data_IF_208440612192
#
_entry.id   IF_208440612192
#
_cell.length_a   1.000
_cell.length_b   1.000
_cell.length_c   1.000
_cell.angle_alpha   90.00
_cell.angle_beta   90.00
_cell.angle_gamma   90.00
#
_symmetry.space_group_name_H-M   'P 1'
#
loop_
_entity.id
_entity.type
_entity.pdbx_description
1 polymer ?
#
# COMPACT_ATOMS: atom_id res chain seq x y z
N UNK A 1 -33.49 27.54 36.54
CA UNK A 1 -33.02 28.00 34.84
C UNK A 1 -32.13 26.86 34.32
N UNK A 2 -32.78 26.60 33.39
CA UNK A 2 -32.95 25.94 31.97
C UNK A 2 -31.51 25.51 31.33
N UNK A 3 -31.14 24.33 31.13
CA UNK A 3 -29.56 24.01 30.52
C UNK A 3 -30.37 23.42 29.01
N UNK A 4 -30.12 23.73 27.67
CA UNK A 4 -30.68 22.84 26.60
C UNK A 4 -29.74 21.74 26.66
N UNK A 5 -30.80 20.41 25.64
CA UNK A 5 -29.99 19.75 25.17
C UNK A 5 -28.88 19.86 23.82
N UNK A 6 -27.98 19.54 23.87
CA UNK A 6 -27.37 19.07 22.84
C UNK A 6 -27.71 17.99 21.66
N UNK A 7 -28.13 17.91 20.53
CA UNK A 7 -28.69 17.19 19.81
C UNK A 7 -27.45 15.57 19.16
N UNK A 8 -28.37 14.73 18.95
CA UNK A 8 -28.01 13.87 18.17
C UNK A 8 -27.43 13.52 16.71
N UNK A 9 -26.50 14.90 16.56
CA UNK A 9 -26.37 14.96 15.14
C UNK A 9 -25.23 14.56 14.76
N UNK A 10 -24.00 13.91 15.52
CA UNK A 10 -22.39 13.28 15.49
C UNK A 10 -22.36 12.30 15.48
N UNK A 11 -23.21 11.09 15.18
CA UNK A 11 -23.05 9.69 14.97
C UNK A 11 -23.20 9.37 13.64
N UNK A 12 -23.79 10.34 12.94
CA UNK A 12 -24.12 9.65 11.44
C UNK A 12 -23.15 9.70 9.94
N UNK A 13 -22.16 10.64 10.48
CA UNK A 13 -20.93 10.94 9.52
C UNK A 13 -19.50 9.96 9.28
N UNK A 14 -19.68 8.80 10.09
CA UNK A 14 -18.69 7.84 10.58
C UNK A 14 -19.34 7.00 9.43
N UNK A 15 -20.51 6.38 9.37
CA UNK A 15 -20.91 5.16 9.14
C UNK A 15 -21.48 5.31 7.22
N UNK A 16 -21.59 6.66 6.62
CA UNK A 16 -21.99 6.70 5.39
C UNK A 16 -20.24 6.51 4.46
N UNK A 17 -19.07 6.65 5.62
CA UNK A 17 -17.59 6.61 4.15
C UNK A 17 -17.57 5.07 3.91
N UNK A 18 -18.23 4.27 4.40
CA UNK A 18 -18.23 2.83 4.06
C UNK A 18 -19.34 2.71 2.64
N UNK A 19 -20.21 3.35 2.93
CA UNK A 19 -21.38 2.95 1.61
C UNK A 19 -21.11 4.45 0.52
N UNK A 20 -20.12 4.92 0.45
CA UNK A 20 -20.10 6.07 -0.72
C UNK A 20 -18.81 5.26 -1.68
N UNK A 21 -18.11 3.87 -1.84
CA UNK A 21 -17.34 3.05 -2.51
C UNK A 21 -18.69 2.45 -3.53
N UNK A 22 -19.86 2.32 -3.04
CA UNK A 22 -21.13 1.55 -3.93
C UNK A 22 -21.82 3.02 -4.62
N UNK A 23 -21.39 3.93 -5.38
CA UNK A 23 -22.51 4.51 -6.47
C UNK A 23 -22.27 4.19 -7.50
N UNK A 24 -22.06 2.64 -7.77
CA UNK A 24 -22.27 2.32 -9.64
C UNK A 24 -23.36 3.53 -10.03
N UNK A 25 -23.11 4.06 -10.62
CA UNK A 25 -23.89 5.22 -11.72
C UNK A 25 -24.84 4.15 -12.53
N UNK A 26 -25.75 4.30 -12.26
CA UNK A 26 -26.85 3.91 -13.28
C UNK A 26 -27.02 2.92 -13.93
N UNK A 27 -27.26 1.60 -13.67
CA UNK A 27 -27.33 0.73 -14.50
C UNK A 27 -28.45 0.83 -16.00
N UNK A 28 -27.73 1.17 -17.40
CA UNK A 28 -28.55 1.36 -17.86
C UNK A 28 -28.75 -0.18 -18.22
N UNK A 29 -29.90 -0.68 -18.03
CA UNK A 29 -30.66 -2.14 -18.05
C UNK A 29 -30.54 -2.60 -19.63
N UNK A 30 -29.52 -2.93 -20.30
CA UNK A 30 -29.23 -3.88 -21.28
C UNK A 30 -30.30 -5.39 -21.26
N UNK A 31 -31.19 -5.01 -20.96
CA UNK A 31 -32.10 -6.52 -21.08
C UNK A 31 -31.20 -7.46 -22.31
N UNK A 32 -30.58 -8.09 -22.01
CA UNK A 32 -30.27 -8.66 -23.44
C UNK A 32 -31.02 -10.44 -23.12
N UNK A 33 -32.53 -10.58 -23.01
CA UNK A 33 -32.96 -11.89 -23.15
C UNK A 33 -31.96 -12.73 -23.88
N UNK A 34 -30.94 -13.60 -23.36
CA UNK A 34 -30.45 -14.95 -24.21
C UNK A 34 -31.26 -15.76 -24.02
N UNK A 35 -31.78 -16.50 -25.50
CA UNK A 35 -32.25 -17.99 -25.30
C UNK A 35 -31.13 -18.81 -24.51
N UNK A 36 -31.32 -19.24 -23.61
CA UNK A 36 -30.74 -20.61 -22.88
C UNK A 36 -30.56 -21.91 -24.10
N UNK A 37 -29.20 -21.74 -25.27
CA UNK A 37 -28.94 -22.54 -25.81
C UNK A 37 -27.14 -22.24 -26.11
N UNK A 38 -26.26 -22.76 -25.21
CA UNK A 38 -24.92 -22.06 -25.61
C UNK A 38 -24.55 -20.96 -26.05
N UNK A 39 -24.85 -20.10 -25.02
CA UNK A 39 -23.84 -18.96 -24.90
C UNK A 39 -22.48 -18.93 -24.59
N UNK A 40 -21.93 -18.77 -25.41
CA UNK A 40 -20.27 -18.53 -24.83
C UNK A 40 -19.92 -18.07 -23.77
N UNK A 41 -19.32 -18.97 -22.95
CA UNK A 41 -18.83 -18.18 -21.44
C UNK A 41 -17.68 -16.94 -21.93
N UNK A 42 -17.47 -16.50 -21.13
CA UNK A 42 -16.90 -15.01 -21.12
C UNK A 42 -15.42 -15.60 -20.66
N UNK A 43 -14.80 -15.39 -22.02
CA UNK A 43 -13.38 -15.35 -21.35
C UNK A 43 -11.89 -14.86 -20.86
N UNK A 44 -11.48 -15.05 -19.98
CA UNK A 44 -10.94 -14.07 -18.94
C UNK A 44 -9.27 -14.49 -19.18
N UNK A 45 -8.61 -13.56 -19.32
CA UNK A 45 -7.01 -14.39 -19.41
C UNK A 45 -6.27 -13.78 -18.63
N UNK A 46 -5.80 -14.63 -17.54
CA UNK A 46 -4.86 -13.86 -15.92
C UNK A 46 -3.68 -14.57 -16.47
N UNK A 47 -3.03 -13.52 -15.51
CA UNK A 47 -1.67 -13.71 -15.51
C UNK A 47 -1.24 -14.98 -14.61
N UNK A 48 -0.52 -15.93 -14.80
CA UNK A 48 -0.38 -16.92 -13.81
C UNK A 48 0.25 -16.91 -12.26
N UNK A 49 0.94 -15.73 -12.85
CA UNK A 49 1.08 -15.55 -10.90
C UNK A 49 0.28 -14.55 -9.61
N UNK A 50 -0.98 -14.36 -10.39
CA UNK A 50 -1.79 -13.46 -9.55
C UNK A 50 -2.50 -14.46 -8.71
N UNK A 51 -2.18 -14.00 -7.73
CA UNK A 51 -2.50 -14.88 -6.37
C UNK A 51 -3.64 -15.15 -5.77
N UNK A 52 -4.10 -16.57 -5.33
CA UNK A 52 -5.39 -16.99 -4.65
C UNK A 52 -6.63 -16.49 -6.27
N UNK A 53 -5.83 -16.42 -7.16
CA UNK A 53 -7.40 -16.38 -8.86
C UNK A 53 -7.55 -18.14 -8.91
N UNK A 54 -7.07 -18.84 -9.02
CA UNK A 54 -7.50 -19.90 -9.43
C UNK A 54 -8.61 -20.64 -8.42
N UNK A 55 -9.63 -21.20 -8.98
CA UNK A 55 -10.88 -21.90 -8.71
C UNK A 55 -12.34 -20.95 -8.44
N UNK A 56 -12.29 -19.48 -8.49
CA UNK A 56 -12.96 -18.21 -8.13
C UNK A 56 -13.79 -18.10 -9.10
N UNK A 57 -13.23 -18.09 -10.61
CA UNK A 57 -13.77 -17.62 -11.74
C UNK A 57 -14.26 -18.44 -12.72
N UNK A 58 -13.29 -19.59 -12.37
CA UNK A 58 -13.92 -21.18 -13.69
C UNK A 58 -15.22 -21.85 -13.72
N UNK A 59 -15.88 -21.21 -12.29
CA UNK A 59 -17.56 -21.75 -12.12
C UNK A 59 -18.23 -21.08 -12.96
N UNK A 60 -18.28 -19.67 -13.73
CA UNK A 60 -18.82 -18.71 -14.24
C UNK A 60 -18.00 -18.16 -15.91
N UNK A 61 -16.75 -18.10 -15.79
CA UNK A 61 -16.40 -17.93 -16.86
C UNK A 61 -15.17 -19.36 -17.52
N UNK A 62 -15.00 -18.90 -18.57
CA UNK A 62 -13.44 -19.76 -19.56
C UNK A 62 -12.07 -19.03 -19.34
N UNK A 63 -11.51 -19.35 -18.20
CA UNK A 63 -10.24 -18.88 -17.54
C UNK A 63 -9.17 -19.43 -18.37
N UNK A 64 -8.19 -18.76 -18.95
CA UNK A 64 -7.06 -19.20 -19.32
C UNK A 64 -5.92 -18.50 -18.38
N UNK A 65 -4.52 -19.13 -18.24
CA UNK A 65 -3.78 -18.56 -17.14
C UNK A 65 -2.48 -18.60 -18.16
N UNK A 66 -1.73 -17.29 -17.83
CA UNK A 66 -0.55 -16.99 -19.11
C UNK A 66 0.38 -16.82 -18.25
N UNK A 67 1.70 -16.96 -18.36
CA UNK A 67 3.27 -16.53 -18.28
C UNK A 67 3.08 -15.21 -19.25
N UNK A 68 3.77 -13.87 -18.16
CA UNK A 68 3.82 -12.90 -18.84
C UNK A 68 4.18 -12.64 -20.53
N UNK A 69 5.23 -13.70 -20.77
CA UNK A 69 6.02 -13.72 -22.07
C UNK A 69 4.62 -14.42 -22.89
N UNK A 70 3.52 -15.01 -22.46
CA UNK A 70 2.50 -15.66 -23.50
C UNK A 70 1.64 -14.51 -23.95
N UNK A 71 1.51 -13.43 -23.49
CA UNK A 71 0.63 -12.13 -23.48
C UNK A 71 1.48 -11.34 -24.68
N UNK A 72 0.66 -12.50 -26.06
CA UNK A 72 0.83 -12.10 -27.20
C UNK A 72 -0.83 -11.40 -28.08
N UNK A 73 -0.78 -11.02 -29.21
CA UNK A 73 -2.09 -10.64 -29.74
C UNK A 73 -2.75 -11.82 -30.25
N UNK A 74 -2.09 -12.80 -30.78
CA UNK A 74 -3.17 -14.33 -30.67
C UNK A 74 -3.40 -14.56 -29.58
N UNK A 75 -2.87 -15.11 -27.98
CA UNK A 75 -3.49 -16.21 -27.19
C UNK A 75 -4.32 -14.90 -26.47
N UNK A 76 -4.35 -13.69 -26.51
CA UNK A 76 -5.31 -12.70 -26.34
C UNK A 76 -6.73 -12.38 -26.70
N UNK A 77 -6.58 -12.55 -27.88
CA UNK A 77 -7.39 -12.09 -29.24
C UNK A 77 -9.05 -12.27 -28.62
N UNK A 78 -9.45 -13.52 -28.37
CA UNK A 78 -10.80 -13.41 -28.11
C UNK A 78 -11.37 -13.41 -26.87
N UNK A 79 -10.45 -12.87 -26.14
CA UNK A 79 -10.81 -12.71 -24.54
C UNK A 79 -11.41 -11.50 -24.48
N UNK A 80 -12.48 -11.43 -23.24
CA UNK A 80 -13.22 -10.47 -22.62
C UNK A 80 -13.00 -9.65 -22.26
N UNK A 81 -12.05 -10.63 -21.44
CA UNK A 81 -11.06 -9.63 -19.86
C UNK A 81 -9.55 -10.02 -19.81
N UNK A 82 -8.76 -9.26 -19.13
CA UNK A 82 -7.49 -8.96 -19.19
C UNK A 82 -7.05 -9.01 -17.25
N UNK A 83 -6.67 -10.18 -16.49
CA UNK A 83 -6.39 -9.66 -15.34
C UNK A 83 -4.75 -10.02 -15.12
N UNK A 84 -3.99 -8.77 -14.76
CA UNK A 84 -2.60 -8.64 -15.12
C UNK A 84 -2.12 -8.11 -14.14
N UNK A 85 -1.06 -7.85 -13.61
CA UNK A 85 -0.24 -7.65 -12.74
C UNK A 85 1.52 -6.45 -13.85
N UNK A 86 2.12 -6.05 -13.13
CA UNK A 86 3.18 -5.35 -13.45
C UNK A 86 4.13 -5.35 -14.49
N UNK A 87 3.99 -6.56 -14.87
CA UNK A 87 5.16 -7.37 -15.40
C UNK A 87 4.29 -7.35 -17.10
N UNK A 88 3.22 -7.07 -16.97
CA UNK A 88 2.21 -7.62 -18.54
C UNK A 88 1.98 -6.60 -18.93
N UNK A 89 2.79 -5.69 -19.86
CA UNK A 89 2.67 -4.45 -20.71
C UNK A 89 1.91 -4.81 -21.50
N UNK A 90 0.23 -3.95 -21.52
CA UNK A 90 -1.02 -4.00 -21.82
C UNK A 90 -0.51 -2.56 -22.93
N UNK A 91 0.14 -2.61 -24.12
CA UNK A 91 0.33 -1.97 -25.03
C UNK A 91 -0.59 -1.54 -26.32
N UNK A 92 -0.35 -0.89 -27.04
CA UNK A 92 -1.42 -1.05 -27.93
C UNK A 92 -1.06 -1.99 -29.43
N UNK A 93 -0.10 -2.57 -29.32
CA UNK A 93 0.53 -3.91 -29.96
C UNK A 93 -0.05 -4.77 -29.55
N UNK A 94 -0.18 -4.81 -28.18
CA UNK A 94 -1.24 -6.34 -27.75
C UNK A 94 -1.94 -6.74 -27.88
N UNK A 95 -3.00 -5.01 -27.82
CA UNK A 95 -4.65 -4.43 -27.62
C UNK A 95 -5.45 -4.61 -29.19
N UNK A 96 -4.13 -4.20 -29.77
CA UNK A 96 -5.02 -3.66 -31.17
C UNK A 96 -5.37 -5.31 -32.10
N UNK A 97 -6.93 -4.96 -32.35
CA UNK A 97 -7.90 -6.03 -32.86
C UNK A 97 -8.32 -7.00 -32.20
N UNK A 98 -7.74 -7.47 -30.74
CA UNK A 98 -8.54 -7.99 -29.75
C UNK A 98 -10.17 -7.68 -29.22
N UNK A 99 -10.78 -8.60 -28.72
CA UNK A 99 -12.08 -8.43 -28.23
C UNK A 99 -12.31 -8.01 -27.05
N UNK A 100 -10.92 -7.27 -26.14
CA UNK A 100 -11.07 -6.87 -24.83
C UNK A 100 -11.71 -5.90 -24.44
N UNK A 101 -12.23 -6.35 -23.61
CA UNK A 101 -13.38 -4.53 -22.82
C UNK A 101 -12.78 -4.43 -21.70
N UNK A 102 -12.15 -5.09 -20.99
CA UNK A 102 -11.38 -4.63 -19.82
C UNK A 102 -10.05 -5.23 -19.06
N UNK A 103 -9.58 -4.29 -18.68
CA UNK A 103 -8.30 -4.83 -18.20
C UNK A 103 -8.33 -4.28 -17.02
N UNK A 104 -8.15 -5.43 -15.82
CA UNK A 104 -7.65 -5.24 -14.18
C UNK A 104 -6.17 -5.65 -14.04
N UNK A 105 -5.76 -4.54 -13.42
CA UNK A 105 -4.47 -4.85 -13.08
C UNK A 105 -4.49 -5.06 -11.19
N UNK A 106 -3.68 -6.34 -10.75
CA UNK A 106 -3.70 -6.63 -9.47
C UNK A 106 -2.25 -5.99 -8.69
N UNK A 107 -2.52 -4.17 -9.17
CA UNK A 107 -1.57 -3.86 -8.77
C UNK A 107 -2.03 -2.13 -8.38
N UNK A 108 -1.21 -1.78 -7.74
CA UNK A 108 -1.82 -0.05 -7.25
C UNK A 108 -1.19 0.87 -8.56
N UNK A 109 0.40 0.32 -9.35
CA UNK A 109 0.43 1.45 -10.51
C UNK A 109 0.06 0.42 -11.65
N UNK A 110 0.12 1.57 -12.69
CA UNK A 110 -0.76 1.07 -14.29
C UNK A 110 0.21 1.56 -15.39
N UNK A 111 1.52 1.92 -14.88
CA UNK A 111 2.66 2.26 -15.91
C UNK A 111 2.86 1.28 -16.62
N UNK A 112 1.73 -0.02 -16.58
CA UNK A 112 2.16 -1.21 -17.83
C UNK A 112 1.19 -0.80 -18.51
N UNK A 113 -0.08 -0.44 -18.53
CA UNK A 113 -1.07 -0.09 -19.38
C UNK A 113 -1.27 1.27 -20.34
N UNK A 114 -1.07 0.89 -21.70
CA UNK A 114 -1.26 2.43 -22.98
C UNK A 114 -2.93 2.85 -22.51
N UNK A 115 -2.49 3.60 -21.43
CA UNK A 115 -4.30 4.30 -20.52
C UNK A 115 -4.97 4.75 -22.59
N UNK A 116 -3.53 5.63 -23.09
CA UNK A 116 -4.02 6.64 -24.08
C UNK A 116 -5.08 5.60 -25.24
N UNK A 117 -4.38 4.23 -25.63
CA UNK A 117 -4.70 3.60 -26.60
C UNK A 117 -5.97 2.79 -25.80
N UNK A 118 -6.07 2.87 -24.51
CA UNK A 118 -7.44 2.22 -24.18
C UNK A 118 -8.75 2.79 -24.00
N UNK A 119 -8.77 4.40 -24.21
CA UNK A 119 -9.63 5.27 -24.08
C UNK A 119 -10.02 5.30 -25.57
N UNK A 120 -9.04 5.74 -26.10
CA UNK A 120 -9.69 5.65 -27.92
C UNK A 120 -9.89 3.96 -28.15
N UNK A 121 -9.74 3.18 -27.84
CA UNK A 121 -10.26 1.82 -28.30
C UNK A 121 -11.51 1.03 -27.30
N UNK A 122 -11.72 2.11 -26.35
CA UNK A 122 -13.01 1.77 -26.09
C UNK A 122 -12.90 0.70 -24.96
N UNK A 123 -11.28 0.46 -24.58
CA UNK A 123 -11.11 -0.73 -23.56
C UNK A 123 -11.22 0.42 -22.04
N UNK A 124 -12.19 -0.53 -21.31
CA UNK A 124 -12.36 -0.07 -19.79
C UNK A 124 -10.61 -0.56 -19.25
N UNK A 125 -9.97 -0.05 -18.39
CA UNK A 125 -9.17 -0.56 -17.64
C UNK A 125 -9.08 0.18 -15.87
N UNK A 126 -9.02 -0.68 -14.77
CA UNK A 126 -9.50 -0.76 -13.40
C UNK A 126 -7.69 -1.28 -12.47
N UNK A 127 -7.04 -0.44 -11.82
CA UNK A 127 -6.30 -0.63 -11.12
C UNK A 127 -6.85 -1.17 -9.46
N UNK A 128 -6.10 -1.83 -8.60
CA UNK A 128 -5.92 -2.11 -7.27
C UNK A 128 -5.69 -0.87 -6.33
N UNK A 129 -6.36 0.55 -6.28
CA UNK A 129 -5.45 1.14 -5.49
C UNK A 129 -5.72 1.01 -3.86
N UNK A 130 -4.71 1.03 -3.04
CA UNK A 130 -4.92 0.68 -1.91
C UNK A 130 -4.65 -0.61 -1.53
N UNK A 131 -4.63 -1.28 -2.17
CA UNK A 131 -5.05 -3.02 -1.65
C UNK A 131 -3.84 -3.33 -0.74
N UNK A 132 -2.78 -2.73 -0.85
CA UNK A 132 -1.15 -2.89 0.11
C UNK A 132 -0.98 -2.08 0.99
N UNK A 133 -2.33 -1.12 1.50
CA UNK A 133 -1.61 0.33 1.93
C UNK A 133 -1.52 -0.68 3.64
N UNK A 134 -2.24 -1.21 3.91
CA UNK A 134 -1.70 -1.82 5.47
C UNK A 134 -0.52 -2.52 5.44
N UNK A 135 -0.06 -3.19 4.53
CA UNK A 135 1.34 -3.67 4.28
C UNK A 135 2.28 -2.42 4.71
N UNK A 136 2.38 -1.27 3.75
CA UNK A 136 3.14 -0.16 4.19
C UNK A 136 3.03 0.18 5.20
N UNK A 137 2.16 0.65 5.83
CA UNK A 137 1.63 1.07 7.42
C UNK A 137 2.36 0.33 8.27
N UNK A 138 1.96 -1.09 8.23
CA UNK A 138 2.53 -2.29 8.75
C UNK A 138 4.52 -2.27 8.86
N UNK A 139 4.85 -2.10 7.34
CA UNK A 139 6.04 -1.46 7.47
C UNK A 139 6.41 -0.55 8.42
N UNK A 140 6.29 0.77 7.70
CA UNK A 140 6.60 2.32 8.77
C UNK A 140 6.41 1.84 10.08
N UNK A 141 5.47 1.36 10.79
CA UNK A 141 5.37 1.03 12.23
C UNK A 141 6.74 0.18 13.06
N UNK A 142 6.58 -0.66 12.33
CA UNK A 142 7.44 -2.46 12.27
C UNK A 142 9.10 -1.52 12.36
N UNK A 143 9.25 -0.76 11.46
CA UNK A 143 10.42 -0.06 10.99
C UNK A 143 10.69 1.05 11.81
N UNK A 144 9.81 1.82 12.93
CA UNK A 144 9.85 2.68 13.54
C UNK A 144 9.87 2.21 14.43
N UNK A 145 9.36 1.00 15.30
CA UNK A 145 9.81 0.51 16.69
C UNK A 145 10.69 -0.45 16.57
N UNK A 146 11.54 -0.80 15.73
CA UNK A 146 12.50 -1.44 15.50
C UNK A 146 13.69 -0.24 15.76
N UNK A 147 13.70 1.03 15.04
CA UNK A 147 14.83 1.93 15.39
C UNK A 147 14.69 2.31 16.80
N UNK A 148 13.09 2.86 17.35
CA UNK A 148 13.38 3.27 18.78
C UNK A 148 13.53 2.37 19.47
N UNK A 149 13.46 1.06 19.88
CA UNK A 149 14.04 0.48 20.75
C UNK A 149 15.75 -0.05 20.92
N UNK A 150 16.27 -0.22 19.21
CA UNK A 150 17.90 -0.11 19.02
C UNK A 150 18.21 1.30 19.90
N UNK A 151 17.49 2.83 20.33
CA UNK A 151 17.92 3.82 20.32
C UNK A 151 17.28 3.84 21.69
N UNK A 152 16.71 2.91 22.79
CA UNK A 152 15.89 2.85 23.96
C UNK A 152 14.71 4.52 24.05
N UNK A 153 14.76 4.53 23.06
CA UNK A 153 13.63 5.83 22.82
C UNK A 153 12.62 4.87 22.36
N UNK A 154 11.17 5.92 23.44
CA UNK A 154 9.87 5.77 22.91
C UNK A 154 9.33 6.47 21.87
N UNK A 155 7.92 5.90 21.24
CA UNK A 155 7.43 6.27 20.18
C UNK A 155 6.16 7.80 20.71
N UNK A 156 5.80 6.85 21.93
CA UNK A 156 4.42 8.08 22.04
C UNK A 156 5.36 9.71 22.79
N UNK A 157 4.48 9.89 22.60
CA UNK A 157 4.39 11.61 22.53
C UNK A 157 5.85 12.37 21.44
N UNK A 158 6.35 11.75 20.36
CA UNK A 158 7.02 12.19 19.00
C UNK A 158 5.83 12.56 18.54
N UNK A 159 6.64 13.69 17.35
CA UNK A 159 5.53 14.07 16.27
C UNK A 159 6.27 13.38 14.52
N UNK A 160 5.13 12.50 14.43
CA UNK A 160 5.54 12.45 12.95
C UNK A 160 4.76 13.24 12.10
N UNK A 161 5.31 13.90 10.61
CA UNK A 161 5.17 14.50 9.83
C UNK A 161 4.81 13.39 8.63
N UNK A 162 3.76 13.39 8.14
CA UNK A 162 3.65 12.53 6.97
C UNK A 162 2.83 13.44 5.75
N UNK A 163 3.73 13.07 4.71
CA UNK A 163 3.61 13.67 3.67
C UNK A 163 2.77 13.00 2.44
N UNK A 164 1.70 13.13 2.25
CA UNK A 164 0.47 12.09 1.51
C UNK A 164 -0.31 11.51 2.25
N UNK A 165 -1.30 12.01 2.69
CA UNK A 165 -2.00 11.23 3.24
C UNK A 165 -3.29 10.78 2.58
N UNK A 166 -2.74 10.28 1.71
CA UNK A 166 -4.11 8.77 0.68
C UNK A 166 -4.09 7.36 1.48
N UNK A 167 -4.35 6.54 1.01
CA UNK A 167 -4.69 5.25 1.12
C UNK A 167 -3.31 4.76 2.74
N UNK A 168 -2.48 4.88 1.91
CA UNK A 168 -1.29 4.48 2.95
C UNK A 168 -1.03 5.91 4.38
N UNK A 169 -1.16 6.86 3.86
CA UNK A 169 -0.67 7.71 4.99
C UNK A 169 -1.62 7.60 5.87
N UNK A 170 -2.75 7.39 5.47
CA UNK A 170 -4.43 7.80 6.41
C UNK A 170 -4.16 6.31 7.18
N UNK A 171 -3.67 5.02 6.76
CA UNK A 171 -3.04 3.96 7.72
C UNK A 171 -2.00 4.09 8.89
N UNK A 172 -0.99 5.15 8.15
CA UNK A 172 0.30 5.26 8.91
C UNK A 172 -0.25 6.32 10.20
N UNK A 173 -0.90 7.28 9.50
CA UNK A 173 -1.76 7.91 10.81
C UNK A 173 -2.74 7.29 12.16
N UNK A 174 -3.15 6.21 11.75
CA UNK A 174 -3.94 5.71 12.54
C UNK A 174 -3.25 4.84 13.78
N UNK A 175 -2.34 4.59 12.41
CA UNK A 175 -1.26 3.33 13.64
C UNK A 175 -0.68 4.10 14.58
N UNK A 176 0.16 5.03 13.98
CA UNK A 176 1.27 5.92 14.53
C UNK A 176 0.13 6.77 16.14
N UNK A 177 -0.82 7.33 15.83
CA UNK A 177 -1.71 7.67 17.29
C UNK A 177 -2.27 6.68 17.79
N UNK A 178 -2.43 5.42 17.34
CA UNK A 178 -2.87 4.32 18.32
C UNK A 178 -1.54 3.79 19.33
N UNK A 179 0.25 4.24 18.72
CA UNK A 179 1.44 4.28 19.55
C UNK A 179 1.30 5.85 20.47
N UNK A 180 0.38 6.36 20.22
CA UNK A 180 0.69 7.75 21.23
C UNK A 180 1.50 8.89 20.30
N UNK A 181 1.70 8.86 19.21
CA UNK A 181 1.96 9.87 18.21
C UNK A 181 1.58 10.89 18.15
N UNK A 182 1.93 12.10 18.18
CA UNK A 182 1.14 13.38 17.48
C UNK A 182 1.56 13.43 15.76
N UNK A 183 0.41 13.40 15.30
CA UNK A 183 0.32 13.37 13.91
C UNK A 183 0.07 14.51 13.26
N UNK A 184 0.98 15.33 12.20
CA UNK A 184 1.55 16.39 11.16
C UNK A 184 0.97 16.34 9.74
N UNK A 185 -0.35 16.24 9.27
CA UNK A 185 -0.37 15.66 8.12
C UNK A 185 -0.40 16.74 7.03
N UNK A 186 0.25 16.58 6.23
CA UNK A 186 0.35 16.79 4.69
C UNK A 186 -0.37 16.60 3.28
N UNK A 187 -1.26 17.42 2.73
CA UNK A 187 -1.64 16.75 1.21
C UNK A 187 -2.21 17.76 0.52
N UNK A 188 -1.74 18.81 -0.23
CA UNK A 188 -1.80 20.13 -0.24
C UNK A 188 -3.39 19.70 -1.71
N UNK A 189 -3.22 18.46 -2.40
CA UNK A 189 -4.26 18.16 -3.00
C UNK A 189 -5.64 17.96 -2.26
N UNK A 190 -5.29 17.05 -1.19
CA UNK A 190 -6.80 17.29 -0.31
C UNK A 190 -6.97 18.43 0.38
N UNK A 191 -6.11 19.35 1.33
CA UNK A 191 -6.37 20.09 1.27
C UNK A 191 -7.32 21.16 0.57
N UNK A 192 -7.04 21.56 -0.75
CA UNK A 192 -7.73 22.22 -1.30
C UNK A 192 -9.21 21.89 -2.14
N UNK A 193 -9.58 20.45 -1.74
CA UNK A 193 -10.46 19.96 -2.00
C UNK A 193 -11.19 19.32 -0.83
N UNK A 194 -11.16 19.36 0.69
CA UNK A 194 -11.55 19.01 1.70
C UNK A 194 -11.38 19.95 2.80
N UNK A 195 -10.77 21.49 2.62
CA UNK A 195 -10.40 21.97 3.16
C UNK A 195 -8.99 21.91 3.80
N UNK A 196 -8.56 23.12 4.62
CA UNK A 196 -7.32 22.90 4.95
C UNK A 196 -7.13 22.79 6.40
N UNK A 197 -8.64 22.92 7.40
CA UNK A 197 -8.54 22.31 8.45
C UNK A 197 -7.72 20.85 8.75
N UNK A 198 -6.69 20.73 9.54
CA UNK A 198 -6.02 19.46 10.10
C UNK A 198 -5.04 19.40 8.97
N UNK A 199 -4.47 19.97 7.71
CA UNK A 199 -3.72 20.14 6.86
C UNK A 199 -2.62 20.78 7.34
N UNK A 200 -0.98 20.85 7.40
CA UNK A 200 -0.15 21.52 7.76
C UNK A 200 0.72 21.86 6.13
N UNK A 201 1.27 22.76 5.78
CA UNK A 201 2.68 23.35 5.22
C UNK A 201 3.88 22.00 5.12
N UNK A 202 4.85 21.69 4.51
CA UNK A 202 5.63 20.97 4.60
C UNK A 202 6.34 21.79 5.53
N UNK A 203 6.70 22.84 5.35
CA UNK A 203 7.46 24.03 6.29
C UNK A 203 7.88 23.51 7.76
N UNK A 204 6.05 23.19 8.11
CA UNK A 204 5.44 22.98 9.33
C UNK A 204 6.11 21.49 9.77
N UNK A 205 6.22 20.89 8.77
CA UNK A 205 6.65 19.24 9.20
C UNK A 205 7.90 19.36 9.20
N UNK A 206 8.97 20.10 8.24
CA UNK A 206 10.31 20.43 8.46
C UNK A 206 10.58 21.19 9.58
N UNK A 207 9.78 21.96 10.40
CA UNK A 207 10.13 22.82 11.96
C UNK A 207 9.85 21.98 12.77
N UNK A 208 8.87 21.00 12.77
CA UNK A 208 8.03 20.26 14.36
C UNK A 208 8.16 18.73 14.25
N UNK A 209 8.39 18.19 13.30
CA UNK A 209 8.25 16.28 12.94
C UNK A 209 9.75 16.30 13.60
N UNK A 210 9.79 15.34 15.04
CA UNK A 210 10.26 14.36 14.86
C UNK A 210 10.75 12.93 14.05
N UNK A 211 10.19 12.84 13.40
CA UNK A 211 9.62 11.70 12.14
C UNK A 211 9.14 12.18 10.97
N UNK A 212 9.59 12.25 9.73
CA UNK A 212 9.42 12.56 8.63
C UNK A 212 9.17 11.19 7.59
N UNK A 213 8.00 11.09 7.27
CA UNK A 213 7.50 10.12 6.18
C UNK A 213 6.97 10.13 5.22
N UNK A 214 7.00 9.80 3.70
CA UNK A 214 6.59 10.14 2.57
C UNK A 214 5.95 8.61 2.08
N UNK A 215 4.63 9.42 1.49
CA UNK A 215 3.53 8.59 0.82
C UNK A 215 2.84 9.75 0.32
N UNK A 216 3.61 10.03 -0.91
CA UNK A 216 3.20 10.02 -2.35
C UNK A 216 3.30 9.98 -3.85
N UNK A 217 2.14 10.02 -4.16
CA UNK A 217 3.09 9.35 -6.14
C UNK A 217 4.17 9.97 -6.41
N UNK A 218 4.89 9.52 -7.42
CA UNK A 218 6.18 10.25 -8.04
C UNK A 218 5.12 10.94 -9.18
N UNK A 219 5.33 12.37 -9.10
CA UNK A 219 5.09 13.51 -10.66
C UNK A 219 6.07 14.07 -10.80
N UNK A 220 6.31 14.71 -11.93
CA UNK A 220 7.46 14.82 -12.45
C UNK A 220 7.00 16.61 -12.56
N UNK A 221 5.71 17.09 -12.84
CA UNK A 221 5.21 17.97 -13.26
C UNK A 221 4.03 18.35 -12.84
N UNK A 222 3.45 19.60 -12.92
CA UNK A 222 2.53 20.38 -12.13
C UNK A 222 2.36 21.09 -10.79
N UNK A 223 1.86 21.37 -10.54
CA UNK A 223 1.59 22.08 -9.27
C UNK A 223 2.31 21.17 -8.24
N UNK A 224 1.77 20.32 -7.70
CA UNK A 224 1.89 19.35 -7.03
C UNK A 224 2.82 18.39 -7.23
N UNK A 225 4.10 18.64 -7.83
CA UNK A 225 4.99 17.54 -8.55
C UNK A 225 6.00 17.22 -7.28
N UNK A 226 6.31 15.93 -6.99
CA UNK A 226 6.45 15.57 -5.94
C UNK A 226 8.22 14.87 -5.87
N UNK A 227 8.57 14.44 -7.87
CA UNK A 227 9.96 14.55 -8.06
C UNK A 227 10.91 15.19 -7.27
N UNK A 228 11.82 14.64 -6.29
CA UNK A 228 12.76 15.70 -5.41
C UNK A 228 12.31 16.43 -4.73
N UNK A 229 11.05 16.26 -3.84
CA UNK A 229 10.29 17.05 -3.24
C UNK A 229 11.37 17.30 -1.35
N UNK A 230 12.15 16.62 -1.12
CA UNK A 230 12.62 16.19 -0.14
C UNK A 230 13.93 16.50 -0.63
N UNK A 231 14.30 18.14 -1.19
CA UNK A 231 15.59 18.10 -1.73
C UNK A 231 16.55 18.66 -0.81
N UNK A 232 17.78 19.51 -1.20
CA UNK A 232 18.62 20.24 -0.47
C UNK A 232 17.72 21.38 0.29
N UNK A 233 16.80 22.29 -0.11
CA UNK A 233 16.11 22.95 0.28
C UNK A 233 14.93 22.80 1.59
N UNK A 234 14.67 21.52 1.61
CA UNK A 234 13.55 21.10 2.58
C UNK A 234 14.64 20.58 3.75
N UNK A 235 16.02 19.39 3.15
CA UNK A 235 16.47 19.31 4.67
C UNK A 235 17.13 20.47 5.10
N UNK A 236 17.68 21.30 4.48
CA UNK A 236 17.89 22.76 5.39
C UNK A 236 17.67 23.44 6.11
N UNK A 237 16.10 23.63 6.09
CA UNK A 237 15.09 24.16 6.80
C UNK A 237 14.67 23.39 8.06
N UNK A 238 15.40 21.53 7.84
CA UNK A 238 15.09 20.67 9.16
C UNK A 238 15.37 21.45 10.54
N UNK A 239 14.36 21.61 11.85
CA UNK A 239 15.43 22.21 12.91
C UNK A 239 15.56 21.08 14.20
N UNK A 240 14.21 19.87 13.98
CA UNK A 240 14.68 18.64 15.15
C UNK A 240 15.38 17.08 14.75
N UNK A 241 15.73 17.18 13.62
CA UNK A 241 16.95 16.38 13.03
C UNK A 241 15.90 15.19 13.41
N UNK A 242 14.70 15.20 12.43
CA UNK A 242 14.21 13.81 12.23
C UNK A 242 14.55 12.48 11.83
N UNK A 243 13.75 11.78 12.34
CA UNK A 243 14.18 10.13 11.45
C UNK A 243 13.59 10.87 9.82
N UNK A 244 13.63 9.88 8.74
CA UNK A 244 13.60 10.01 7.36
C UNK A 244 13.17 8.80 6.88
N UNK A 245 11.94 8.80 6.50
CA UNK A 245 11.21 7.69 6.12
C UNK A 245 10.96 8.06 4.43
N UNK A 246 11.68 6.94 3.64
CA UNK A 246 11.26 6.85 1.72
C UNK A 246 10.53 5.28 2.11
N UNK A 247 8.99 4.74 1.80
CA UNK A 247 8.42 3.65 1.47
C UNK A 247 7.56 4.04 0.05
N UNK A 248 7.49 5.13 -0.64
CA UNK A 248 6.74 5.86 -1.54
C UNK A 248 7.62 4.89 -2.54
N UNK A 249 8.21 6.09 -3.53
CA UNK A 249 8.86 6.52 -4.77
C UNK A 249 10.47 6.85 -4.29
N UNK A 250 11.46 6.20 -4.68
CA UNK A 250 12.87 6.68 -4.58
C UNK A 250 13.25 8.07 -4.86
N UNK A 251 12.84 8.45 -6.22
CA UNK A 251 13.22 9.51 -6.81
C UNK A 251 12.00 10.87 -5.79
N UNK A 252 11.39 10.79 -5.06
CA UNK A 252 10.88 11.68 -4.12
C UNK A 252 11.94 12.28 -3.49
N UNK A 253 12.61 11.80 -2.80
CA UNK A 253 14.01 12.45 -2.29
C UNK A 253 15.13 12.59 -3.33
N UNK A 254 15.57 13.75 -3.04
CA UNK A 254 17.15 13.58 -3.63
C UNK A 254 18.39 12.67 -3.10
N UNK A 255 18.85 11.94 -3.12
CA UNK A 255 19.58 10.76 -2.36
C UNK A 255 21.11 11.94 -2.27
N UNK A 256 21.37 12.61 -3.45
CA UNK A 256 22.81 13.53 -2.54
C UNK A 256 22.39 14.47 -1.64
N UNK A 257 21.11 15.18 -1.72
CA UNK A 257 20.74 15.80 -0.34
C UNK A 257 20.66 15.29 0.76
N UNK A 258 19.88 14.09 0.53
CA UNK A 258 19.77 13.26 1.94
C UNK A 258 20.76 13.05 2.43
N UNK A 259 22.13 12.89 1.74
CA UNK A 259 23.63 11.74 2.18
C UNK A 259 24.17 13.23 3.27
N UNK A 260 23.82 14.36 1.99
CA UNK A 260 24.35 15.98 2.88
C UNK A 260 23.25 16.24 4.18
N UNK A 261 22.38 16.08 4.36
CA UNK A 261 21.40 16.25 5.38
C UNK A 261 22.02 15.30 6.32
N UNK A 262 22.07 13.61 6.19
CA UNK A 262 22.79 12.87 7.18
C UNK A 262 24.36 12.97 7.54
N UNK A 263 25.04 13.60 7.14
CA UNK A 263 26.49 13.92 7.33
C UNK A 263 26.34 15.38 8.13
N UNK A 264 25.94 16.00 7.73
CA UNK A 264 25.26 17.58 8.44
C UNK A 264 25.00 17.16 9.57
N UNK A 265 24.08 16.67 10.19
CA UNK A 265 23.64 15.54 10.98
C UNK A 265 21.83 16.56 11.23
N UNK A 266 21.30 17.03 9.94
CA UNK A 266 20.07 17.24 9.88
C UNK A 266 18.98 16.54 10.14
N UNK A 267 19.33 15.35 9.76
CA UNK A 267 19.02 13.99 9.87
C UNK A 267 19.26 12.92 10.51
N UNK A 268 18.66 12.67 11.71
CA UNK A 268 19.50 11.63 12.57
C UNK A 268 19.31 9.88 11.76
N UNK A 269 17.87 9.43 11.56
CA UNK A 269 17.72 8.29 11.33
C UNK A 269 17.18 8.13 9.96
N UNK A 270 17.80 7.14 9.06
CA UNK A 270 17.31 6.93 7.22
C UNK A 270 16.56 5.23 7.33
N UNK A 271 15.61 5.61 7.17
CA UNK A 271 14.70 4.12 7.02
C UNK A 271 14.19 4.72 4.98
N UNK A 272 14.87 3.57 4.20
CA UNK A 272 15.01 3.44 3.01
C UNK A 272 14.46 2.37 2.69
N UNK A 273 12.96 2.08 1.87
CA UNK A 273 12.62 0.77 1.23
C UNK A 273 12.60 1.41 -0.36
N UNK A 274 12.82 2.83 -0.79
CA UNK A 274 12.35 2.88 -2.03
C UNK A 274 13.67 4.20 -2.23
N UNK A 275 14.34 3.54 -3.17
CA UNK A 275 16.01 3.84 -4.07
C UNK A 275 15.54 4.90 -5.22
N UNK A 276 16.24 5.45 -5.48
CA UNK A 276 16.45 6.38 -6.99
C UNK A 276 17.67 5.38 -7.68
N UNK A 277 17.14 5.02 -8.75
CA UNK A 277 17.88 4.59 -9.88
C UNK A 277 17.80 2.94 -9.23
N UNK A 278 16.85 2.31 -8.33
CA UNK A 278 16.81 0.09 -8.65
C UNK A 278 16.53 -0.13 -9.97
N UNK A 279 17.36 -1.68 -9.91
CA UNK A 279 17.77 -1.71 -8.67
C UNK A 279 19.45 -1.33 -8.75
N UNK A 280 19.67 -0.76 -9.00
CA UNK A 280 21.68 -0.20 -9.20
C UNK A 280 21.71 1.10 -8.12
N UNK A 281 21.06 0.23 -6.60
CA UNK A 281 20.93 1.27 -5.74
C UNK A 281 22.19 2.29 -5.42
N UNK A 282 22.22 3.33 -5.08
CA UNK A 282 23.43 3.98 -4.14
C UNK A 282 24.05 3.15 -2.68
N UNK A 283 25.24 3.14 -2.79
CA UNK A 283 26.00 2.68 -1.65
C UNK A 283 26.19 3.06 -0.80
N UNK A 284 26.10 4.65 -0.71
CA UNK A 284 26.36 5.40 0.67
C UNK A 284 25.46 5.68 1.16
N UNK A 285 24.09 5.96 0.30
CA UNK A 285 22.93 5.62 1.16
C UNK A 285 22.79 4.43 2.04
N UNK A 286 23.29 3.00 1.26
CA UNK A 286 22.47 1.93 1.43
C UNK A 286 23.58 1.64 3.33
N UNK A 287 24.94 2.38 2.99
CA UNK A 287 25.40 2.32 4.02
C UNK A 287 25.09 3.25 5.35
N UNK A 288 24.69 4.69 5.37
CA UNK A 288 23.72 5.38 5.92
C UNK A 288 22.43 5.34 6.70
N UNK A 289 21.88 4.49 5.60
CA UNK A 289 20.60 4.18 6.14
C UNK A 289 20.33 3.24 7.49
N UNK A 290 19.73 3.26 8.20
CA UNK A 290 19.38 2.85 9.75
C UNK A 290 18.81 1.42 9.40
N UNK A 291 17.93 1.53 8.32
CA UNK A 291 16.72 0.44 7.96
C UNK A 291 17.11 0.17 6.47
N UNK A 292 17.35 -0.69 5.80
CA UNK A 292 17.43 -0.65 4.12
C UNK A 292 16.67 -1.55 3.99
N UNK A 293 15.64 -1.74 2.69
CA UNK A 293 15.21 -2.70 2.28
C UNK A 293 14.75 -2.64 0.98
N UNK A 294 14.55 -3.77 0.22
CA UNK A 294 14.58 -3.90 -1.34
C UNK A 294 13.19 -3.41 -1.53
N UNK A 295 12.53 -2.59 -1.68
CA UNK A 295 11.47 -2.04 -1.77
C UNK A 295 10.34 -2.85 -1.87
N UNK A 296 9.86 -3.67 -0.61
CA UNK A 296 9.10 -4.59 0.00
C UNK A 296 8.17 -3.64 0.53
N UNK A 297 8.08 -2.62 1.01
CA UNK A 297 6.91 -2.20 2.26
C UNK A 297 5.65 -2.44 1.98
N UNK A 298 5.07 -2.50 0.39
CA UNK A 298 3.70 -2.99 0.29
C UNK A 298 3.48 -4.22 -0.12
N UNK A 299 5.08 -5.46 0.24
CA UNK A 299 4.67 -6.80 -0.54
C UNK A 299 4.12 -7.74 1.50
N UNK A 300 2.51 -7.80 1.27
CA UNK A 300 2.09 -8.70 1.75
C UNK A 300 1.34 -9.63 1.16
N UNK A 301 1.08 -10.82 2.17
CA UNK A 301 -0.23 -12.00 1.38
C UNK A 301 -1.28 -11.21 1.57
N UNK A 302 -1.73 -10.62 2.22
CA UNK A 302 -2.92 -9.56 2.24
C UNK A 302 -3.10 -8.88 1.31
N UNK A 303 -2.35 -8.22 0.74
CA UNK A 303 -2.04 -7.09 0.10
C UNK A 303 -2.19 -7.55 -1.02
N UNK A 304 -1.51 -8.95 -1.62
CA UNK A 304 -1.57 -9.46 -2.78
C UNK A 304 -3.14 -10.12 -2.74
N UNK A 305 -3.62 -10.82 -1.97
CA UNK A 305 -4.75 -10.70 -1.59
C UNK A 305 -6.33 -9.65 -2.63
N UNK A 306 -5.56 -8.50 -1.57
CA UNK A 306 -6.68 -7.62 -1.92
C UNK A 306 -6.61 -7.07 -3.48
N UNK A 307 -5.78 -6.93 -3.54
CA UNK A 307 -5.30 -6.90 -5.50
C UNK A 307 -6.24 -7.30 -6.03
N UNK A 308 -6.50 -8.97 -6.14
CA UNK A 308 -7.12 -10.32 -6.56
C UNK A 308 -8.35 -9.91 -6.21
N UNK A 309 -8.67 -9.92 -5.22
CA UNK A 309 -10.12 -9.36 -4.66
C UNK A 309 -10.51 -8.23 -6.06
N UNK A 310 -9.70 -6.91 -5.92
CA UNK A 310 -10.23 -6.04 -6.74
C UNK A 310 -10.27 -6.43 -8.02
N UNK A 311 -9.27 -6.93 -8.48
CA UNK A 311 -9.63 -7.54 -9.83
C UNK A 311 -10.78 -8.15 -10.05
N UNK A 312 -11.34 -9.25 -9.01
CA UNK A 312 -12.33 -9.98 -9.15
C UNK A 312 -13.89 -8.66 -8.78
N UNK A 313 -13.70 -7.83 -8.02
CA UNK A 313 -14.92 -7.49 -7.79
C UNK A 313 -15.02 -6.13 -9.18
N UNK A 314 -14.10 -5.67 -9.63
CA UNK A 314 -14.10 -4.91 -10.93
C UNK A 314 -14.77 -6.03 -12.38
N UNK A 315 -14.45 -7.16 -11.90
CA UNK A 315 -15.02 -7.99 -13.26
C UNK A 315 -16.19 -8.19 -12.28
N UNK A 316 -16.81 -8.16 -11.62
CA UNK A 316 -17.86 -8.16 -11.31
C UNK A 316 -18.96 -7.16 -11.79
N UNK A 317 -18.27 -5.66 -11.50
CA UNK A 317 -19.09 -4.50 -11.65
C UNK A 317 -18.97 -4.17 -13.12
N UNK A 318 -18.02 -4.82 -14.00
CA UNK A 318 -18.12 -4.42 -15.24
C UNK A 318 -19.24 -5.07 -15.97
N UNK A 319 -19.09 -6.56 -15.61
CA UNK A 319 -19.87 -7.58 -16.60
C UNK A 319 -20.99 -7.70 -15.67
N UNK A 320 -21.60 -7.08 -14.53
CA UNK A 320 -22.79 -7.08 -13.87
C UNK A 320 -23.00 -8.45 -13.15
N UNK A 321 -21.91 -8.97 -12.98
CA UNK A 321 -22.31 -10.79 -12.50
C UNK A 321 -21.37 -10.62 -10.81
N UNK A 322 -22.36 -11.64 -10.36
CA UNK A 322 -22.01 -11.57 -8.75
C UNK A 322 -20.93 -12.95 -8.72
N UNK A 323 -20.02 -12.83 -8.31
CA UNK A 323 -18.40 -13.77 -7.50
C UNK A 323 -18.75 -14.24 -6.55
N UNK A 324 -19.68 -15.33 -6.17
CA UNK A 324 -19.94 -15.73 -4.33
C UNK A 324 -18.57 -16.09 -3.94
N UNK A 325 -17.60 -16.31 -4.68
CA UNK A 325 -16.35 -17.10 -4.29
C UNK A 325 -15.22 -15.88 -3.93
N UNK A 326 -15.14 -14.67 -3.72
CA UNK A 326 -14.57 -13.52 -3.60
C UNK A 326 -13.65 -14.04 -1.94
N UNK A 327 -14.73 -14.30 -1.16
CA UNK A 327 -14.56 -14.94 0.24
C UNK A 327 -13.38 -16.00 0.11
N UNK A 328 -13.27 -16.77 -0.89
CA UNK A 328 -12.52 -17.35 -0.64
C UNK A 328 -10.76 -16.91 -0.77
N UNK A 329 -10.44 -15.92 -1.79
CA UNK A 329 -9.40 -15.30 -1.96
C UNK A 329 -9.08 -14.49 -0.18
N UNK A 330 -7.84 -16.07 0.27
CA UNK A 330 -7.61 -15.55 1.68
C UNK A 330 -6.60 -16.55 1.34
N UNK A 331 -5.62 -15.44 2.40
CA UNK A 331 -4.19 -15.92 1.89
C UNK A 331 -4.19 -16.97 3.42
N UNK A 332 -2.85 -18.09 3.10
CA UNK A 332 -2.39 -19.00 4.45
C UNK A 332 -1.91 -18.37 5.91
N UNK A 333 -3.11 -19.04 6.45
CA UNK A 333 -2.59 -18.28 8.32
C UNK A 333 -0.48 -18.56 8.39
N UNK A 334 0.22 -17.57 9.31
CA UNK A 334 1.03 -17.31 9.31
C UNK A 334 1.68 -18.43 10.07
N UNK A 335 2.80 -19.01 9.79
CA UNK A 335 3.14 -19.95 10.71
C UNK A 335 3.04 -20.06 11.91
N UNK A 336 2.90 -18.73 12.25
CA UNK A 336 3.43 -18.54 14.08
C UNK A 336 2.28 -17.62 14.35
N UNK A 337 0.61 -17.87 14.18
CA UNK A 337 -0.28 -17.03 14.78
C UNK A 337 -0.31 -15.97 15.93
N UNK A 338 0.03 -17.20 16.77
CA UNK A 338 -0.41 -16.40 18.37
C UNK A 338 0.73 -15.87 18.84
N UNK A 339 0.87 -15.01 19.82
CA UNK A 339 2.23 -13.59 20.29
C UNK A 339 1.57 -14.23 21.37
N UNK A 340 2.86 -15.12 22.48
CA UNK A 340 2.22 -14.78 24.11
C UNK A 340 3.07 -13.64 24.17
N UNK A 341 2.53 -12.38 25.00
CA UNK A 341 2.86 -11.54 25.34
C UNK A 341 3.99 -11.64 26.63
N UNK A 342 3.35 -12.48 27.73
CA UNK A 342 3.58 -13.48 28.93
C UNK A 342 5.38 -13.91 28.93
N UNK A 343 5.46 -13.85 27.29
CA UNK A 343 7.06 -14.15 26.85
C UNK A 343 8.17 -12.92 27.70
N UNK A 344 7.26 -11.88 27.36
CA UNK A 344 8.38 -10.79 27.61
C UNK A 344 8.16 -9.62 28.73
N UNK A 345 9.21 -9.25 29.46
CA UNK A 345 9.20 -8.13 30.57
C UNK A 345 9.11 -6.87 30.49
N UNK A 346 9.42 -6.49 29.12
CA UNK A 346 9.24 -5.20 28.86
C UNK A 346 8.71 -4.67 27.18
N UNK A 347 7.96 -3.77 26.61
CA UNK A 347 8.33 -3.14 25.29
C UNK A 347 7.34 -4.63 24.55
N UNK A 348 6.19 -5.06 25.60
CA UNK A 348 5.40 -5.81 25.00
C UNK A 348 4.71 -5.60 23.81
N UNK A 349 4.18 -4.47 23.39
CA UNK A 349 3.46 -4.37 22.19
C UNK A 349 4.44 -3.99 20.98
N UNK A 350 5.49 -3.70 21.64
CA UNK A 350 6.56 -3.41 19.97
C UNK A 350 7.23 -4.93 19.68
N UNK A 351 7.13 -5.62 21.16
CA UNK A 351 7.31 -7.12 20.40
C UNK A 351 6.59 -7.76 19.81
N UNK A 352 5.17 -7.55 19.85
CA UNK A 352 4.08 -7.88 19.15
C UNK A 352 4.31 -7.68 17.69
N UNK A 353 4.22 -5.77 17.80
CA UNK A 353 4.64 -5.79 16.16
C UNK A 353 5.85 -6.70 15.06
N UNK A 354 6.94 -6.27 16.34
CA UNK A 354 8.02 -6.80 15.68
C UNK A 354 8.23 -8.32 14.81
N UNK A 355 7.82 -8.77 16.13
CA UNK A 355 7.17 -10.68 16.01
C UNK A 355 6.05 -11.04 14.29
N UNK A 356 5.08 -10.45 14.37
CA UNK A 356 4.35 -10.19 12.99
C UNK A 356 5.27 -9.37 11.95
N UNK A 357 6.07 -8.75 12.30
CA UNK A 357 6.91 -8.39 10.54
C UNK A 357 8.26 -7.68 11.18
N UNK A 358 10.02 -8.06 11.00
CA UNK A 358 10.36 -7.86 11.47
C UNK A 358 11.78 -7.32 10.10
N UNK A 359 11.68 -5.54 10.12
CA UNK A 359 12.07 -5.35 8.55
C UNK A 359 14.05 -5.56 8.77
N UNK A 360 14.65 -5.79 10.12
CA UNK A 360 16.10 -5.78 10.08
C UNK A 360 16.08 -7.17 9.56
N UNK A 361 15.59 -8.05 9.58
CA UNK A 361 16.20 -9.49 8.89
C UNK A 361 16.13 -9.14 7.37
N UNK A 362 15.82 -8.27 6.26
CA UNK A 362 15.70 -7.91 5.29
C UNK A 362 16.65 -7.03 4.89
N UNK A 363 16.72 -6.11 6.14
CA UNK A 363 18.38 -5.08 5.75
C UNK A 363 19.31 -5.60 5.79
N UNK A 364 19.45 -7.11 6.34
CA UNK A 364 20.65 -7.68 7.10
C UNK A 364 21.47 -8.24 5.69
N UNK A 365 20.03 -8.79 5.18
CA UNK A 365 20.30 -9.52 3.74
C UNK A 365 20.47 -8.87 2.64
N UNK A 366 20.02 -7.23 2.40
CA UNK A 366 20.06 -6.51 1.55
C UNK A 366 21.31 -6.14 1.35
N UNK A 367 21.87 -5.79 2.93
CA UNK A 367 23.68 -5.11 3.02
C UNK A 367 24.51 -6.26 2.96
N UNK A 368 24.31 -8.02 3.07
CA UNK A 368 25.19 -8.60 2.36
C UNK A 368 25.48 -8.77 0.96
N UNK A 369 24.23 -8.75 0.67
CA UNK A 369 23.94 -8.85 -1.36
C UNK A 369 23.75 -7.97 -2.13
N UNK A 370 24.02 -6.69 -2.01
CA UNK A 370 23.09 -5.72 -2.37
C UNK A 370 23.34 -5.37 -4.04
N UNK A 371 24.02 -6.68 -5.01
CA UNK A 371 23.24 -6.40 -6.39
C UNK A 371 22.15 -7.40 -6.25
N UNK A 372 21.92 -8.44 -5.22
CA UNK A 372 20.70 -9.69 -5.39
C UNK A 372 19.04 -8.59 -5.38
N UNK A 373 19.40 -7.49 -5.18
CA UNK A 373 18.38 -6.62 -4.93
C UNK A 373 16.72 -7.29 -5.56
N UNK A 374 17.28 -7.34 -6.85
CA UNK A 374 15.36 -8.01 -7.61
C UNK A 374 15.20 -9.53 -7.20
N UNK A 375 16.37 -9.81 -6.52
CA UNK A 375 16.33 -11.52 -6.23
C UNK A 375 15.68 -11.75 -4.74
N UNK A 376 16.01 -10.64 -4.24
CA UNK A 376 15.34 -10.23 -3.22
C UNK A 376 13.88 -10.20 -3.05
N UNK A 377 13.69 -9.08 -3.77
CA UNK A 377 12.23 -9.09 -3.93
C UNK A 377 11.30 -9.99 -4.41
N UNK A 378 11.79 -10.92 -5.81
CA UNK A 378 10.88 -11.43 -6.20
C UNK A 378 11.00 -12.90 -4.96
N UNK A 379 11.96 -13.35 -4.50
CA UNK A 379 11.87 -14.37 -3.78
C UNK A 379 11.35 -13.90 -2.19
N UNK A 380 10.37 -12.91 -1.84
CA UNK A 380 10.43 -12.56 -0.83
C UNK A 380 9.17 -13.35 -0.13
N UNK A 381 9.43 -14.04 0.68
CA UNK A 381 8.55 -14.56 1.52
C UNK A 381 7.39 -13.49 2.02
N UNK A 382 6.09 -13.25 1.83
CA UNK A 382 5.18 -12.31 2.04
C UNK A 382 4.40 -12.49 3.41
N UNK A 383 5.18 -11.36 4.51
CA UNK A 383 4.42 -11.68 5.44
C UNK A 383 2.50 -11.33 5.70
N UNK A 384 2.04 -11.87 6.76
CA UNK A 384 0.89 -11.64 6.89
C UNK A 384 0.78 -10.22 7.70
N UNK A 385 -0.27 -9.53 7.37
CA UNK A 385 -0.65 -8.41 8.12
C UNK A 385 -1.11 -8.50 9.32
N UNK A 386 -1.46 -6.91 10.54
CA UNK A 386 -1.61 -7.34 11.72
C UNK A 386 -2.69 -8.27 12.30
N UNK A 387 -3.89 -8.18 11.73
CA UNK A 387 -4.90 -8.58 11.33
C UNK A 387 -4.89 -10.13 11.95
N UNK A 388 -3.92 -11.13 11.00
CA UNK A 388 -3.68 -12.51 11.15
C UNK A 388 -3.12 -13.13 12.30
N UNK A 389 -2.66 -12.11 12.95
CA UNK A 389 -1.75 -12.48 14.31
C UNK A 389 -3.24 -12.05 15.35
N UNK A 390 -2.76 -13.43 16.45
CA UNK A 390 -3.35 -13.44 17.94
C UNK A 390 -2.52 -13.00 18.75
N UNK A 391 -2.33 -11.44 19.53
CA UNK A 391 -2.13 -11.22 20.86
C UNK A 391 -2.85 -11.78 22.05
N UNK A 392 -2.22 -12.64 23.00
CA UNK A 392 -2.65 -13.53 23.87
C UNK A 392 -1.49 -12.67 25.23
N UNK A 393 -2.57 -12.58 26.42
CA UNK A 393 -1.89 -12.27 28.16
C UNK A 393 -1.76 -10.61 27.77
N UNK A 394 -2.43 -10.20 27.09
CA UNK A 394 -2.29 -8.74 27.25
C UNK A 394 -3.09 -8.74 28.29
N UNK A 395 -2.28 -6.91 28.94
CA UNK A 395 -3.50 -6.35 29.76
C UNK A 395 -4.31 -5.70 28.99
N UNK A 396 -4.85 -4.40 29.86
CA UNK A 396 -6.35 -3.99 29.60
C UNK A 396 -5.76 -2.74 28.37
N UNK A 397 -4.41 -2.07 28.93
CA UNK A 397 -3.77 -1.13 28.07
C UNK A 397 -3.01 -1.81 26.74
N UNK A 398 -2.30 -2.87 26.98
CA UNK A 398 -2.11 -3.07 25.81
C UNK A 398 -3.20 -3.82 24.65
N UNK A 399 -4.20 -3.87 25.19
CA UNK A 399 -4.97 -4.39 24.34
C UNK A 399 -5.57 -3.43 23.61
N UNK A 400 -5.94 -2.58 24.31
CA UNK A 400 -6.87 -1.36 23.81
C UNK A 400 -5.53 -0.83 22.16
N UNK A 401 -4.33 -0.54 22.77
CA UNK A 401 -3.38 -0.23 21.50
C UNK A 401 -3.14 -1.51 20.30
N UNK A 402 -3.43 -3.04 21.12
CA UNK A 402 -3.19 -3.95 19.66
C UNK A 402 -4.25 -4.03 18.69
N UNK A 403 -5.60 -3.80 19.32
CA UNK A 403 -6.79 -4.05 19.18
C UNK A 403 -6.84 -2.54 18.17
N UNK A 404 -6.31 -1.58 18.37
CA UNK A 404 -6.26 -0.35 17.10
C UNK A 404 -5.38 -0.25 16.30
N UNK A 405 -4.47 -1.37 16.43
CA UNK A 405 -3.35 -1.30 15.39
C UNK A 405 -3.65 -2.55 14.05
N UNK A 406 -4.76 -3.13 14.82
CA UNK A 406 -5.55 -4.46 13.80
C UNK A 406 -5.11 -5.75 13.95
N UNK A 407 -4.19 -5.97 15.52
CA UNK A 407 -4.23 -7.60 16.32
C UNK A 407 -5.39 -8.14 16.45
N UNK A 408 -5.87 -9.42 16.18
CA UNK A 408 -7.02 -10.34 17.40
C UNK A 408 -5.93 -10.50 18.50
N UNK A 409 -7.09 -9.90 19.66
CA UNK A 409 -6.37 -9.89 21.10
C UNK A 409 -7.61 -11.02 21.68
N UNK A 410 -7.16 -12.07 22.48
CA UNK A 410 -7.56 -12.83 23.38
C UNK A 410 -6.81 -13.22 24.73
#
# INVERSE_FOLDING_TARGET
RVFPNLSAENKSTYRNRQEAIITCISPVFYLISRNDNQADKMKIIADNTVPYLKGILEPIADVSYLDSKEFTPTNIKDADALIVRSIDKCTRELLEGSRVRLITTATIGYDHIDIHYCEKAGITWKNAPGCNAASVGQYVLSSLVAVALRKGERLAGKTIGIVGVGHVGSIVERLCEAMGMRVLRNDPPRAEQEGEDGFVSLDTIAKEADIITLHVPLTKEGRFATRHLADHAFFDQLERKPWFINSCRGAVHDTQALLQAKRTGKVSELIIDCWENEPDIDRELLSEATIATPHIAGFSADGKANGTRMCLENIGCFFGIRIEKIKEVIPPAPTNPFIDLGQFKEHRVEEAILRSFNPEVIDQALRANPHHFERFRAAYDHPREFHAYQAIKADPEEFAVLQKLGFQVG
#
